data_IF_009492106327
#
_entry.id   IF_009492106327
#
_cell.length_a   1.000
_cell.length_b   1.000
_cell.length_c   1.000
_cell.angle_alpha   90.00
_cell.angle_beta   90.00
_cell.angle_gamma   90.00
#
_symmetry.space_group_name_H-M   'P 1'
#
loop_
_entity.id
_entity.type
_entity.pdbx_description
1 polymer ?
#
# COMPACT_ATOMS: atom_id res chain seq x y z
N UNK A 1 28.79 33.03 -58.43
CA UNK A 1 29.01 33.55 -56.95
C UNK A 1 27.48 32.88 -56.31
N UNK A 2 26.75 31.49 -55.77
CA UNK A 2 25.91 31.29 -55.59
C UNK A 2 25.87 31.27 -53.93
N UNK A 3 25.15 31.97 -53.17
CA UNK A 3 25.39 31.51 -52.24
C UNK A 3 24.17 30.51 -51.70
N UNK A 4 25.02 29.44 -51.30
CA UNK A 4 24.23 28.33 -50.19
C UNK A 4 23.77 28.75 -49.30
N UNK A 5 22.17 28.89 -48.81
CA UNK A 5 21.75 29.47 -48.11
C UNK A 5 21.56 27.95 -46.92
N UNK A 6 22.20 27.98 -45.87
CA UNK A 6 22.46 27.10 -45.24
C UNK A 6 20.85 26.84 -44.24
N UNK A 7 19.93 26.50 -44.53
CA UNK A 7 18.53 26.16 -44.01
C UNK A 7 18.99 25.42 -42.53
N UNK A 8 18.96 25.61 -41.46
CA UNK A 8 18.81 24.48 -40.28
C UNK A 8 17.94 23.65 -40.31
N UNK A 9 18.21 21.95 -40.83
CA UNK A 9 17.66 21.10 -40.84
C UNK A 9 17.49 20.66 -39.28
N UNK A 10 16.46 21.09 -38.38
CA UNK A 10 16.30 20.43 -36.92
C UNK A 10 15.89 18.99 -37.16
N UNK A 11 16.57 18.36 -37.69
CA UNK A 11 16.32 17.08 -37.14
C UNK A 11 15.35 16.61 -35.87
N UNK A 12 14.40 16.29 -35.65
CA UNK A 12 14.13 15.71 -34.69
C UNK A 12 14.78 14.97 -33.84
N UNK A 13 15.89 14.73 -32.69
CA UNK A 13 16.45 13.99 -32.16
C UNK A 13 15.70 12.70 -31.77
N UNK A 14 16.02 11.62 -32.17
CA UNK A 14 15.64 10.65 -31.41
C UNK A 14 15.45 10.28 -30.19
N UNK A 15 15.03 9.35 -29.72
CA UNK A 15 15.45 9.48 -27.57
C UNK A 15 16.30 8.56 -27.81
N UNK A 16 17.29 7.86 -26.89
CA UNK A 16 18.31 7.20 -26.75
C UNK A 16 17.19 5.57 -26.52
N UNK A 17 17.68 4.32 -26.26
CA UNK A 17 17.21 3.15 -26.10
C UNK A 17 16.46 2.94 -24.78
N UNK A 18 15.26 2.90 -24.52
CA UNK A 18 14.77 2.44 -23.76
C UNK A 18 14.95 1.64 -22.77
N UNK A 19 15.45 1.54 -20.91
CA UNK A 19 15.89 0.27 -20.17
C UNK A 19 14.54 -0.94 -20.65
N UNK A 20 15.27 -2.12 -20.48
CA UNK A 20 14.09 -3.33 -20.54
C UNK A 20 13.28 -3.48 -19.09
N UNK A 21 11.58 -3.29 -19.16
CA UNK A 21 10.95 -3.76 -18.48
C UNK A 21 11.21 -5.06 -17.27
N UNK A 22 11.31 -5.20 -16.16
CA UNK A 22 11.36 -6.06 -15.24
C UNK A 22 10.39 -7.23 -15.19
N UNK A 23 10.51 -8.63 -15.43
CA UNK A 23 9.63 -9.36 -15.76
C UNK A 23 8.50 -9.66 -14.72
N UNK A 24 7.33 -9.99 -14.83
CA UNK A 24 6.04 -9.97 -14.14
C UNK A 24 6.70 -11.62 -12.95
N UNK A 25 6.81 -11.21 -11.47
CA UNK A 25 6.82 -12.59 -10.97
C UNK A 25 5.79 -14.10 -11.26
N UNK A 26 5.94 -15.36 -10.84
CA UNK A 26 4.85 -16.22 -10.95
C UNK A 26 4.46 -16.00 -9.62
N UNK A 27 2.99 -16.92 -9.46
CA UNK A 27 2.11 -17.35 -8.74
C UNK A 27 2.29 -17.79 -7.39
N UNK A 28 2.69 -17.85 -6.09
CA UNK A 28 2.79 -18.98 -5.03
C UNK A 28 2.08 -20.30 -5.00
N UNK A 29 3.00 -21.35 -4.73
CA UNK A 29 2.38 -22.64 -4.65
C UNK A 29 1.15 -22.82 -3.98
N UNK A 30 -0.32 -23.59 -4.09
CA UNK A 30 -0.85 -23.65 -2.93
C UNK A 30 -0.17 -24.45 -2.22
N UNK A 31 -0.72 -24.30 -0.50
CA UNK A 31 -0.57 -24.94 0.63
C UNK A 31 -0.74 -26.32 0.55
N UNK A 32 -0.02 -26.89 1.31
CA UNK A 32 -0.39 -28.72 1.34
C UNK A 32 -1.43 -28.88 2.01
N UNK A 33 -2.32 -29.92 2.01
CA UNK A 33 -3.57 -30.84 2.09
C UNK A 33 -2.71 -30.90 4.10
N UNK A 34 -3.73 -30.58 5.20
CA UNK A 34 -3.44 -31.45 6.37
C UNK A 34 -3.78 -32.69 6.40
N UNK A 35 -3.04 -33.52 7.05
CA UNK A 35 -3.77 -34.95 7.54
C UNK A 35 -4.99 -35.63 8.18
N UNK A 36 -4.97 -36.39 7.52
CA UNK A 36 -6.48 -36.82 7.75
C UNK A 36 -6.57 -37.98 9.06
N UNK A 37 -7.23 -37.91 9.98
CA UNK A 37 -7.59 -38.91 11.01
C UNK A 37 -7.98 -40.05 10.87
N UNK A 38 -7.11 -41.45 10.84
CA UNK A 38 -7.65 -42.53 10.53
C UNK A 38 -7.84 -43.05 11.76
N UNK A 39 -9.31 -44.00 12.21
CA UNK A 39 -9.56 -44.61 13.10
C UNK A 39 -10.16 -44.18 14.23
N UNK A 40 -11.05 -44.34 15.36
CA UNK A 40 -11.53 -44.92 16.22
C UNK A 40 -11.89 -44.05 18.06
N UNK A 41 -10.93 -42.73 17.84
CA UNK A 41 -11.33 -41.98 18.63
C UNK A 41 -11.05 -40.18 18.54
N UNK A 42 -11.78 -39.30 19.04
CA UNK A 42 -11.26 -38.06 19.27
C UNK A 42 -10.06 -37.28 19.02
N UNK A 43 -9.25 -37.96 17.56
CA UNK A 43 -8.28 -36.69 17.39
C UNK A 43 -8.95 -35.83 16.57
N UNK A 44 -7.91 -33.98 17.00
CA UNK A 44 -8.19 -33.16 15.98
C UNK A 44 -7.26 -33.40 14.34
N UNK A 45 -7.82 -33.23 13.35
CA UNK A 45 -7.31 -32.96 12.19
C UNK A 45 -6.14 -32.37 12.46
N UNK A 46 -5.45 -32.47 10.82
CA UNK A 46 -4.02 -31.91 10.92
C UNK A 46 -4.76 -31.03 10.27
N UNK A 47 -3.92 -29.49 10.86
CA UNK A 47 -4.00 -28.21 9.97
C UNK A 47 -3.39 -28.07 8.72
N UNK A 48 -4.25 -27.31 7.72
CA UNK A 48 -3.62 -26.96 6.61
C UNK A 48 -2.40 -26.40 6.19
N UNK A 49 -1.61 -26.70 5.31
CA UNK A 49 -0.47 -26.00 5.39
C UNK A 49 -0.41 -25.06 4.96
N UNK A 50 0.22 -23.94 4.75
CA UNK A 50 0.36 -22.60 4.32
C UNK A 50 0.32 -22.12 3.03
N UNK A 51 -0.35 -21.30 2.26
CA UNK A 51 -0.22 -21.17 0.94
C UNK A 51 0.74 -20.34 0.92
N UNK A 52 1.77 -20.72 -0.59
CA UNK A 52 3.08 -20.40 -0.94
C UNK A 52 3.22 -18.69 -1.20
N UNK A 53 4.08 -18.22 -0.91
CA UNK A 53 4.31 -16.89 -1.38
C UNK A 53 4.39 -16.14 -3.01
N UNK A 54 3.80 -14.99 -3.21
CA UNK A 54 4.07 -14.97 -4.80
C UNK A 54 5.46 -14.45 -5.12
N UNK A 55 5.77 -14.45 -6.33
CA UNK A 55 7.11 -14.37 -6.58
C UNK A 55 7.13 -12.63 -6.25
N UNK A 56 8.83 -12.57 -6.05
CA UNK A 56 9.02 -11.03 -6.20
C UNK A 56 8.80 -10.67 -7.62
N UNK A 57 8.71 -9.26 -8.33
CA UNK A 57 8.61 -8.47 -9.61
C UNK A 57 9.74 -8.36 -10.06
N UNK A 58 10.73 -8.69 -11.17
CA UNK A 58 11.67 -8.02 -11.69
C UNK A 58 11.96 -6.54 -11.44
N UNK A 59 13.15 -6.45 -11.50
CA UNK A 59 13.43 -4.99 -11.49
C UNK A 59 14.00 -4.12 -12.83
N UNK A 60 13.54 -3.39 -13.23
CA UNK A 60 13.44 -2.58 -14.47
C UNK A 60 15.10 -2.17 -14.98
N UNK A 61 15.05 -2.71 -16.09
CA UNK A 61 16.55 -1.98 -16.80
C UNK A 61 17.08 -0.36 -16.80
N UNK A 62 18.26 -0.13 -16.54
CA UNK A 62 18.54 1.64 -16.61
C UNK A 62 18.76 1.24 -18.07
N UNK A 63 18.12 2.94 -18.28
CA UNK A 63 18.27 3.12 -19.38
C UNK A 63 19.35 3.98 -19.92
N UNK A 64 19.27 3.88 -21.43
CA UNK A 64 20.68 4.14 -21.78
C UNK A 64 20.80 5.80 -22.02
N UNK A 65 22.60 5.55 -21.92
CA UNK A 65 22.98 6.70 -21.37
C UNK A 65 22.99 7.76 -22.73
N UNK A 66 23.17 8.90 -23.02
CA UNK A 66 22.78 9.99 -23.93
C UNK A 66 24.82 9.55 -25.02
N UNK A 67 24.37 9.82 -26.29
CA UNK A 67 25.84 9.31 -27.00
C UNK A 67 26.13 10.67 -27.74
N UNK A 68 25.21 11.64 -27.44
CA UNK A 68 25.46 12.74 -28.20
C UNK A 68 24.63 13.45 -29.27
N UNK A 69 23.78 12.80 -29.79
CA UNK A 69 23.24 12.64 -31.05
C UNK A 69 21.65 12.51 -30.63
N UNK A 70 20.73 11.97 -29.21
CA UNK A 70 19.52 12.03 -28.76
C UNK A 70 19.54 12.11 -27.28
N UNK A 71 18.65 12.69 -27.12
CA UNK A 71 18.45 12.75 -25.15
C UNK A 71 18.63 11.11 -24.68
N UNK A 72 18.89 11.18 -23.32
CA UNK A 72 18.90 9.81 -22.73
C UNK A 72 18.04 8.86 -22.88
N UNK A 73 17.79 7.64 -22.81
CA UNK A 73 16.82 6.86 -22.59
C UNK A 73 16.47 6.46 -21.58
N UNK A 74 14.97 6.24 -21.14
CA UNK A 74 14.29 6.05 -19.85
C UNK A 74 14.60 4.65 -19.40
N UNK A 75 14.66 4.54 -17.78
CA UNK A 75 14.75 3.06 -17.14
C UNK A 75 13.47 2.57 -17.44
N UNK A 76 13.63 1.31 -17.64
CA UNK A 76 12.60 0.22 -17.63
C UNK A 76 11.56 0.29 -16.01
N UNK A 77 10.06 -0.14 -16.52
CA UNK A 77 9.69 -0.34 -15.48
C UNK A 77 9.27 -1.94 -14.38
N UNK A 78 9.49 -1.69 -12.99
CA UNK A 78 9.73 -2.96 -12.79
C UNK A 78 8.08 -3.86 -12.88
N UNK A 79 8.75 -4.65 -12.83
CA UNK A 79 7.49 -6.28 -13.23
C UNK A 79 6.99 -6.30 -11.49
N UNK A 80 5.50 -6.55 -11.94
CA UNK A 80 4.49 -7.03 -11.06
C UNK A 80 4.82 -8.24 -10.39
N UNK A 81 4.73 -7.86 -8.81
CA UNK A 81 4.70 -8.76 -7.82
C UNK A 81 3.27 -10.20 -8.38
N UNK A 82 3.71 -11.55 -8.07
CA UNK A 82 2.76 -12.63 -8.22
C UNK A 82 2.54 -12.74 -7.10
N UNK A 83 0.73 -13.04 -7.37
CA UNK A 83 -0.31 -13.30 -6.31
C UNK A 83 0.10 -14.74 -5.23
N UNK A 84 -0.54 -14.30 -4.27
CA UNK A 84 0.21 -15.35 -3.00
C UNK A 84 -0.70 -16.62 -3.56
N UNK A 85 -0.09 -17.89 -3.12
CA UNK A 85 -0.98 -19.00 -3.03
C UNK A 85 -2.24 -19.32 -2.32
N UNK A 86 -3.16 -20.00 -2.35
CA UNK A 86 -4.45 -20.38 -1.12
C UNK A 86 -3.42 -21.35 -0.26
N UNK A 87 -4.57 -21.07 0.71
CA UNK A 87 -4.02 -21.90 1.90
C UNK A 87 -4.55 -23.49 1.87
N UNK A 88 -3.63 -24.41 2.24
CA UNK A 88 -4.11 -25.51 2.32
C UNK A 88 -5.81 -26.18 3.30
N UNK A 89 -5.79 -27.38 2.56
CA UNK A 89 -7.08 -27.53 3.17
C UNK A 89 -6.88 -28.21 4.49
N UNK A 90 -8.20 -28.23 5.30
CA UNK A 90 -7.80 -28.91 7.23
C UNK A 90 -8.06 -30.23 6.49
N UNK A 91 -7.19 -31.11 7.19
CA UNK A 91 -7.65 -32.66 7.67
C UNK A 91 -9.26 -33.16 7.83
N UNK A 92 -9.76 -33.95 7.48
CA UNK A 92 -10.87 -34.63 6.79
C UNK A 92 -10.86 -35.64 8.08
N UNK A 93 -12.21 -36.19 9.06
CA UNK A 93 -12.19 -37.47 9.95
C UNK A 93 -12.40 -36.63 11.17
N UNK A 94 -11.88 -36.03 11.98
CA UNK A 94 -12.16 -36.03 13.53
C UNK A 94 -12.70 -34.27 13.62
N UNK A 95 -12.70 -33.59 14.64
CA UNK A 95 -12.67 -32.37 15.15
C UNK A 95 -12.03 -31.25 13.81
N UNK A 96 -12.43 -30.63 13.37
CA UNK A 96 -11.90 -29.73 12.21
C UNK A 96 -10.86 -29.16 12.65
N UNK A 97 -9.70 -29.19 12.02
CA UNK A 97 -8.41 -28.74 11.80
C UNK A 97 -8.64 -27.05 10.79
N UNK A 98 -7.74 -26.51 11.69
CA UNK A 98 -8.02 -24.82 10.75
C UNK A 98 -7.44 -25.15 9.01
N UNK A 99 -8.40 -24.60 8.66
CA UNK A 99 -7.68 -24.47 7.66
C UNK A 99 -6.05 -23.69 7.51
N UNK A 100 -5.44 -23.87 6.08
CA UNK A 100 -3.89 -23.03 6.51
C UNK A 100 -4.22 -21.23 6.15
N UNK A 101 -3.67 -21.02 6.74
CA UNK A 101 -3.23 -19.36 6.28
C UNK A 101 -2.95 -19.32 5.03
N UNK A 102 -3.96 -18.01 4.09
CA UNK A 102 -3.69 -18.13 2.36
C UNK A 102 -2.31 -17.22 2.56
N UNK A 103 -1.46 -17.17 1.38
CA UNK A 103 -0.04 -16.89 0.92
C UNK A 103 0.12 -15.57 0.66
N UNK A 104 1.47 -14.87 1.24
CA UNK A 104 1.42 -13.26 1.05
C UNK A 104 1.76 -12.93 -0.36
N UNK A 105 1.31 -11.88 -1.00
CA UNK A 105 1.75 -11.54 -2.27
C UNK A 105 2.58 -11.02 -2.54
N UNK A 106 3.52 -11.26 -3.76
CA UNK A 106 4.80 -11.08 -3.83
C UNK A 106 5.33 -9.49 -4.14
N UNK A 107 6.30 -8.85 -3.50
CA UNK A 107 6.84 -7.34 -3.51
C UNK A 107 6.88 -6.71 -5.07
N UNK A 108 6.82 -5.55 -5.95
CA UNK A 108 6.42 -5.09 -6.78
C UNK A 108 8.21 -5.01 -7.39
N UNK A 109 8.47 -5.18 -8.17
CA UNK A 109 9.76 -4.96 -8.57
C UNK A 109 10.43 -3.32 -8.51
N UNK A 110 11.09 -2.77 -8.41
CA UNK A 110 11.57 -1.53 -8.51
C UNK A 110 12.25 -1.11 -10.08
N UNK A 111 11.51 0.32 -10.63
CA UNK A 111 11.68 1.23 -11.38
C UNK A 111 13.75 0.89 -11.72
N UNK A 112 13.53 1.37 -13.51
CA UNK A 112 14.82 1.34 -13.45
C UNK A 112 15.52 2.79 -13.45
N UNK A 113 16.77 3.02 -13.08
CA UNK A 113 17.40 4.16 -13.70
C UNK A 113 17.25 4.96 -15.01
N UNK A 114 17.05 5.88 -15.30
CA UNK A 114 17.14 6.88 -15.97
C UNK A 114 18.42 7.03 -16.73
N UNK A 115 18.76 6.84 -17.90
CA UNK A 115 19.78 6.98 -18.97
C UNK A 115 20.68 8.66 -17.85
N UNK A 116 22.15 8.78 -18.02
CA UNK A 116 22.68 10.39 -17.72
C UNK A 116 23.22 10.65 -19.45
N UNK A 117 22.94 11.76 -19.05
CA UNK A 117 23.39 13.27 -20.12
C UNK A 117 24.57 13.94 -19.43
N UNK A 118 25.51 13.90 -20.91
CA UNK A 118 26.57 14.97 -20.52
C UNK A 118 26.65 16.30 -21.56
N UNK A 119 25.41 16.27 -22.60
CA UNK A 119 25.23 16.37 -23.71
C UNK A 119 24.56 17.82 -23.31
N UNK A 120 24.84 19.50 -23.59
CA UNK A 120 24.42 20.51 -23.65
C UNK A 120 23.17 20.74 -24.48
N UNK A 121 22.16 20.98 -23.99
CA UNK A 121 20.73 21.05 -24.65
C UNK A 121 20.08 20.05 -24.46
N UNK A 122 20.50 18.50 -24.08
CA UNK A 122 19.94 16.93 -24.01
C UNK A 122 19.08 17.47 -23.11
N UNK A 123 18.35 16.30 -22.98
CA UNK A 123 17.57 15.68 -21.30
C UNK A 123 18.47 14.17 -21.19
N UNK A 124 18.25 14.01 -19.69
CA UNK A 124 18.28 12.34 -18.92
C UNK A 124 17.12 11.82 -19.08
N UNK A 125 17.19 10.34 -19.16
CA UNK A 125 16.39 9.60 -19.18
C UNK A 125 15.82 9.95 -17.48
N UNK A 126 13.80 9.60 -17.77
CA UNK A 126 13.60 9.33 -16.89
C UNK A 126 13.54 7.97 -15.94
N UNK A 127 13.64 7.78 -15.01
CA UNK A 127 13.39 6.77 -14.06
C UNK A 127 12.37 6.11 -14.91
N UNK A 128 12.30 4.82 -14.65
CA UNK A 128 11.10 3.84 -14.53
C UNK A 128 10.10 3.78 -13.19
N UNK A 129 8.98 3.05 -13.57
CA UNK A 129 8.12 3.22 -12.59
C UNK A 129 8.42 1.97 -11.86
N UNK A 130 8.01 1.99 -10.54
CA UNK A 130 7.95 0.37 -9.24
C UNK A 130 7.45 -0.10 -10.06
N UNK A 131 6.76 -1.66 -10.04
CA UNK A 131 5.49 -2.50 -10.32
C UNK A 131 4.85 -2.10 -8.99
N UNK A 132 3.36 -2.91 -9.56
CA UNK A 132 2.26 -2.91 -8.35
C UNK A 132 3.00 -4.26 -7.11
N UNK A 133 2.61 -4.20 -5.93
CA UNK A 133 2.83 -5.49 -4.97
C UNK A 133 1.62 -6.74 -5.94
N UNK A 134 1.81 -7.72 -5.22
CA UNK A 134 0.79 -9.01 -5.66
C UNK A 134 0.27 -9.04 -4.63
N UNK A 135 -1.14 -9.58 -5.29
CA UNK A 135 -2.44 -9.97 -4.37
C UNK A 135 -2.05 -11.32 -3.40
N UNK A 136 -2.50 -10.71 -2.07
CA UNK A 136 -2.53 -12.15 -1.04
C UNK A 136 -3.14 -13.07 -1.44
N UNK A 137 -3.04 -14.45 -0.74
CA UNK A 137 -3.94 -15.24 -0.89
C UNK A 137 -5.41 -15.37 -0.67
N UNK A 138 -6.25 -16.31 -1.40
CA UNK A 138 -7.52 -16.61 -0.84
C UNK A 138 -7.82 -17.39 0.50
N UNK A 139 -8.29 -16.96 1.31
CA UNK A 139 -8.80 -18.11 2.46
C UNK A 139 -9.12 -19.16 2.65
N UNK A 140 -9.01 -20.29 2.87
CA UNK A 140 -10.21 -21.51 3.14
C UNK A 140 -10.88 -21.42 3.85
N UNK A 141 -12.54 -22.10 3.22
CA UNK A 141 -13.24 -22.80 3.70
C UNK A 141 -13.42 -23.21 4.96
N UNK A 142 -14.17 -22.93 6.50
CA UNK A 142 -13.66 -22.78 7.66
C UNK A 142 -14.06 -24.53 7.96
N UNK A 143 -13.76 -24.97 8.98
CA UNK A 143 -14.42 -26.24 9.14
C UNK A 143 -15.73 -26.13 9.84
N UNK A 144 -16.09 -26.73 10.23
CA UNK A 144 -17.46 -27.08 11.04
C UNK A 144 -17.56 -26.56 12.29
N UNK A 145 -18.48 -25.54 12.59
CA UNK A 145 -18.15 -24.80 13.47
C UNK A 145 -17.37 -23.43 13.45
N UNK A 146 -16.51 -23.47 12.71
CA UNK A 146 -14.99 -23.25 12.65
C UNK A 146 -15.41 -21.55 11.93
N UNK A 147 -13.88 -21.17 11.98
CA UNK A 147 -13.87 -20.02 11.40
C UNK A 147 -13.10 -20.21 9.37
N UNK A 148 -13.62 -19.57 8.66
CA UNK A 148 -12.17 -19.74 7.72
C UNK A 148 -11.43 -19.22 7.93
N UNK A 149 -10.17 -19.58 6.58
CA UNK A 149 -8.73 -19.13 7.10
C UNK A 149 -9.02 -17.42 6.28
N UNK A 150 -7.76 -17.09 7.40
CA UNK A 150 -7.49 -15.23 6.80
C UNK A 150 -7.36 -15.52 5.53
N UNK A 151 -7.29 -14.32 4.75
CA UNK A 151 -6.66 -13.60 3.34
C UNK A 151 -5.17 -13.41 3.82
N UNK A 152 -4.51 -13.70 2.43
CA UNK A 152 -3.05 -13.61 2.95
C UNK A 152 -2.62 -11.84 2.73
N UNK A 153 -1.59 -11.31 2.96
CA UNK A 153 -1.33 -9.95 3.14
C UNK A 153 -0.99 -10.02 1.62
N UNK A 154 -1.39 -7.83 0.92
CA UNK A 154 -0.90 -8.13 -0.39
C UNK A 154 0.56 -7.78 -0.42
N UNK A 155 1.15 -7.75 -1.49
CA UNK A 155 2.69 -7.29 -1.50
C UNK A 155 2.72 -5.69 -1.88
N UNK A 156 4.02 -5.42 -1.21
CA UNK A 156 4.76 -4.53 -1.48
C UNK A 156 4.56 -3.52 -3.10
N UNK A 157 4.25 -2.68 -3.18
CA UNK A 157 4.49 -1.63 -4.05
C UNK A 157 6.32 -1.58 -4.48
N UNK A 158 6.88 -1.57 -5.51
CA UNK A 158 8.04 -1.33 -5.70
C UNK A 158 8.54 -0.02 -5.96
N UNK A 159 9.51 -0.08 -5.66
CA UNK A 159 10.05 2.21 -5.65
C UNK A 159 10.09 2.62 -6.93
N UNK A 160 9.82 3.68 -7.28
CA UNK A 160 10.55 4.36 -8.30
C UNK A 160 11.56 4.27 -8.43
N UNK A 161 12.28 3.99 -10.07
CA UNK A 161 13.65 4.52 -10.41
C UNK A 161 13.98 5.72 -10.25
N UNK A 162 15.28 6.15 -9.98
CA UNK A 162 16.05 7.68 -10.15
C UNK A 162 16.06 7.99 -11.56
N UNK A 163 15.62 9.18 -12.00
CA UNK A 163 15.91 10.31 -12.55
C UNK A 163 17.47 10.29 -13.21
N UNK A 164 17.88 10.08 -14.47
CA UNK A 164 19.10 10.18 -14.92
C UNK A 164 19.65 11.45 -14.72
N UNK A 165 21.04 11.71 -14.10
CA UNK A 165 21.72 12.80 -14.31
C UNK A 165 21.85 13.73 -15.76
N UNK A 166 22.21 14.77 -15.48
CA UNK A 166 22.75 15.97 -16.50
C UNK A 166 23.79 16.43 -15.66
N UNK A 167 25.41 15.75 -16.28
CA UNK A 167 26.48 16.22 -15.39
C UNK A 167 26.76 17.90 -16.33
N UNK A 168 25.93 18.15 -17.19
CA UNK A 168 26.22 19.95 -17.47
C UNK A 168 24.78 20.61 -16.97
N UNK A 169 25.33 21.78 -16.65
CA UNK A 169 24.38 22.92 -16.37
C UNK A 169 23.25 23.48 -17.28
N UNK A 170 23.18 23.36 -18.97
CA UNK A 170 23.01 23.60 -19.99
C UNK A 170 21.89 22.42 -20.21
N UNK A 171 22.54 21.05 -19.67
CA UNK A 171 21.27 19.94 -19.70
C UNK A 171 20.31 19.53 -18.90
N UNK A 172 18.98 19.04 -19.58
CA UNK A 172 17.86 18.85 -18.35
C UNK A 172 18.09 17.22 -17.50
N UNK A 173 18.18 17.36 -16.18
CA UNK A 173 17.74 16.26 -15.48
C UNK A 173 16.95 15.34 -15.65
N UNK A 174 16.90 14.16 -15.43
CA UNK A 174 15.68 13.19 -15.98
C UNK A 174 14.86 13.19 -14.37
N UNK A 175 13.36 13.16 -14.73
CA UNK A 175 12.92 12.88 -13.40
C UNK A 175 12.05 11.56 -13.30
N UNK A 176 12.36 11.49 -11.80
CA UNK A 176 12.20 9.99 -11.01
C UNK A 176 11.12 9.55 -11.45
N UNK A 177 10.99 7.75 -11.44
CA UNK A 177 9.79 7.35 -11.41
C UNK A 177 8.72 7.10 -10.46
N UNK A 178 7.26 6.89 -10.79
CA UNK A 178 6.31 6.84 -10.07
C UNK A 178 6.48 5.62 -8.82
N UNK A 179 6.51 5.81 -7.56
CA UNK A 179 6.57 4.08 -7.17
C UNK A 179 5.15 2.98 -7.26
N UNK A 180 5.40 2.10 -6.93
CA UNK A 180 4.55 0.88 -7.37
C UNK A 180 2.93 1.04 -6.32
N UNK A 181 1.92 0.75 -6.92
CA UNK A 181 0.84 0.60 -5.87
C UNK A 181 1.13 -0.77 -5.00
N UNK A 182 0.86 -1.04 -3.80
CA UNK A 182 1.07 -1.80 -2.64
C UNK A 182 -0.44 -2.67 -2.94
N UNK A 183 -0.22 -4.45 -3.18
CA UNK A 183 -0.87 -4.79 -3.87
C UNK A 183 -2.11 -5.32 -2.34
N UNK A 184 -3.23 -5.63 -3.31
CA UNK A 184 -4.74 -5.80 -2.48
C UNK A 184 -4.58 -7.31 -1.16
N UNK A 185 -5.04 -6.98 -0.07
CA UNK A 185 -5.35 -8.33 0.61
C UNK A 185 -5.94 -8.87 0.05
N UNK A 186 -6.07 -10.36 0.38
CA UNK A 186 -6.68 -11.64 0.01
C UNK A 186 -8.27 -11.60 0.59
N UNK A 187 -8.99 -12.33 -0.24
CA UNK A 187 -10.18 -12.35 0.43
C UNK A 187 -10.45 -13.15 1.81
N UNK A 188 -10.79 -13.39 2.37
CA UNK A 188 -11.17 -14.32 3.96
C UNK A 188 -11.83 -15.57 3.17
N UNK A 189 -10.96 -16.58 3.81
CA UNK A 189 -12.20 -18.15 3.55
C UNK A 189 -13.79 -17.97 3.94
N UNK A 190 -14.77 -18.78 3.32
CA UNK A 190 -16.10 -19.04 3.72
C UNK A 190 -16.08 -19.51 4.92
N UNK A 191 -17.08 -19.42 5.60
CA UNK A 191 -18.18 -20.26 6.89
C UNK A 191 -18.12 -22.12 6.43
N UNK A 192 -18.36 -22.81 7.13
CA UNK A 192 -18.78 -24.13 6.68
C UNK A 192 -19.92 -23.68 6.26
N UNK A 193 -20.62 -24.29 5.63
CA UNK A 193 -21.98 -24.88 5.25
C UNK A 193 -22.55 -25.32 6.38
N UNK A 194 -23.80 -25.63 6.89
CA UNK A 194 -24.34 -26.38 8.03
C UNK A 194 -25.05 -27.85 7.19
N UNK A 195 -24.42 -28.75 7.63
CA UNK A 195 -24.86 -29.85 7.46
C UNK A 195 -26.18 -30.95 7.94
N UNK A 196 -27.05 -29.84 8.49
CA UNK A 196 -27.87 -30.55 9.58
C UNK A 196 -27.49 -30.62 10.95
N UNK A 197 -26.12 -30.51 11.48
CA UNK A 197 -25.80 -30.70 12.43
C UNK A 197 -26.36 -28.97 13.49
N UNK A 198 -26.33 -28.42 12.89
CA UNK A 198 -26.08 -27.02 13.30
C UNK A 198 -24.97 -26.08 13.64
N UNK A 199 -24.44 -26.51 12.35
CA UNK A 199 -22.76 -26.23 12.66
C UNK A 199 -22.13 -25.40 11.46
N UNK A 200 -23.08 -24.38 11.35
CA UNK A 200 -22.73 -23.03 10.36
C UNK A 200 -21.38 -22.07 10.88
N UNK A 201 -20.30 -22.54 10.21
CA UNK A 201 -19.34 -21.61 10.48
C UNK A 201 -19.07 -19.86 9.62
N UNK A 202 -18.45 -19.33 10.77
CA UNK A 202 -18.21 -17.65 10.27
C UNK A 202 -16.99 -17.82 9.17
N UNK A 203 -17.27 -16.88 8.67
CA UNK A 203 -16.73 -16.19 7.34
C UNK A 203 -15.13 -15.49 8.12
N UNK A 204 -14.32 -16.31 7.28
CA UNK A 204 -12.51 -15.75 7.63
C UNK A 204 -12.99 -13.94 7.68
N UNK A 205 -11.20 -13.49 8.29
CA UNK A 205 -11.37 -12.16 7.93
C UNK A 205 -10.49 -12.11 6.65
N UNK A 206 -10.55 -10.42 5.88
CA UNK A 206 -9.69 -10.18 4.70
C UNK A 206 -8.37 -10.09 5.11
N UNK A 207 -7.56 -10.40 4.36
CA UNK A 207 -6.21 -9.95 4.11
C UNK A 207 -5.76 -8.25 4.24
N UNK A 208 -4.59 -8.12 5.10
CA UNK A 208 -3.94 -6.43 5.25
C UNK A 208 -3.66 -6.41 3.61
N UNK A 209 -3.71 -5.13 3.00
CA UNK A 209 -2.76 -4.40 1.59
C UNK A 209 -1.39 -4.40 1.86
N UNK A 210 -0.99 -4.14 0.90
CA UNK A 210 0.27 -3.78 1.06
C UNK A 210 0.68 -2.07 1.12
N UNK A 211 1.85 -2.26 0.99
CA UNK A 211 2.39 -0.63 1.40
C UNK A 211 3.01 -0.26 0.35
N UNK A 212 2.28 1.19 -0.14
CA UNK A 212 2.63 2.11 -1.61
C UNK A 212 4.45 1.73 -1.59
N UNK A 213 4.55 1.96 -3.02
CA UNK A 213 6.05 2.22 -3.09
C UNK A 213 6.38 3.74 -3.31
N UNK A 214 8.00 4.21 -2.86
CA UNK A 214 8.00 5.31 -2.48
C UNK A 214 8.38 6.13 -4.18
N UNK A 215 8.38 6.83 -4.14
CA UNK A 215 8.87 7.70 -5.43
C UNK A 215 10.06 7.90 -5.73
N UNK A 216 10.42 7.60 -6.98
CA UNK A 216 11.96 7.78 -7.03
C UNK A 216 12.36 9.60 -7.31
N UNK A 217 13.75 9.57 -7.33
CA UNK A 217 14.87 10.55 -7.22
C UNK A 217 14.76 11.78 -8.31
N UNK A 218 14.18 12.58 -8.64
CA UNK A 218 14.98 13.44 -10.03
C UNK A 218 16.51 13.31 -9.90
N UNK A 219 17.04 13.15 -11.27
CA UNK A 219 18.15 13.04 -11.73
C UNK A 219 18.90 14.67 -10.42
N UNK A 220 20.49 14.60 -10.89
CA UNK A 220 21.30 16.06 -10.66
C UNK A 220 22.05 16.50 -11.19
N UNK A 221 22.60 17.93 -11.68
CA UNK A 221 23.66 18.38 -12.22
C UNK A 221 22.82 19.27 -13.49
N UNK A 222 21.79 19.11 -13.86
CA UNK A 222 21.13 20.32 -14.81
C UNK A 222 20.32 20.88 -14.45
N UNK A 223 19.06 21.25 -15.08
CA UNK A 223 18.02 21.99 -14.95
C UNK A 223 17.24 20.93 -14.79
N UNK A 224 16.00 21.67 -14.36
CA UNK A 224 14.63 20.98 -14.22
C UNK A 224 14.82 19.23 -13.41
N UNK A 225 13.61 18.48 -13.83
CA UNK A 225 13.24 17.40 -13.52
C UNK A 225 12.85 17.34 -12.52
N UNK A 226 11.34 16.34 -12.08
CA UNK A 226 10.89 16.33 -11.27
C UNK A 226 10.66 14.86 -10.23
N UNK A 227 10.06 14.84 -8.99
CA UNK A 227 10.39 13.85 -8.54
C UNK A 227 9.27 12.77 -9.06
N UNK A 228 9.43 11.71 -8.74
CA UNK A 228 7.86 10.49 -8.84
C UNK A 228 7.18 10.66 -7.90
N UNK A 229 5.81 10.52 -7.95
CA UNK A 229 4.65 10.62 -7.33
C UNK A 229 5.42 9.50 -6.35
N UNK A 230 4.24 8.98 -5.02
CA UNK A 230 4.59 7.95 -4.27
C UNK A 230 3.58 7.17 -3.99
N UNK A 231 3.72 5.70 -4.45
CA UNK A 231 2.53 4.96 -5.03
C UNK A 231 1.56 4.77 -3.48
N UNK A 232 0.28 3.95 -3.90
CA UNK A 232 -0.92 4.48 -2.89
C UNK A 232 -0.93 2.50 -2.29
N UNK A 233 -1.28 3.26 -0.98
CA UNK A 233 -1.55 1.76 -0.19
C UNK A 233 -2.65 0.26 -1.30
N UNK A 234 -2.08 -0.57 -1.13
CA UNK A 234 -2.53 -1.58 -1.13
C UNK A 234 -4.09 -1.42 -0.06
N UNK A 235 -5.53 -1.80 -0.62
CA UNK A 235 -6.88 -2.20 -0.57
C UNK A 235 -6.38 -2.99 0.50
N UNK A 236 -7.48 -3.65 1.54
CA UNK A 236 -7.74 -4.58 2.58
C UNK A 236 -8.43 -5.58 1.50
N UNK A 237 -8.52 -6.82 2.29
CA UNK A 237 -9.19 -7.98 1.29
C UNK A 237 -10.31 -8.11 2.22
N UNK A 238 -11.60 -8.68 1.09
CA UNK A 238 -12.48 -8.53 1.42
C UNK A 238 -12.82 -9.56 2.96
N UNK A 239 -14.06 -9.64 3.66
CA UNK A 239 -14.20 -10.85 5.15
C UNK A 239 -15.05 -11.99 3.92
N UNK A 240 -14.59 -12.83 4.69
CA UNK A 240 -15.21 -14.38 3.90
C UNK A 240 -16.65 -14.35 4.44
N UNK A 241 -17.67 -14.98 3.66
CA UNK A 241 -19.13 -14.88 3.86
C UNK A 241 -19.24 -15.94 4.52
N UNK A 242 -20.29 -16.05 6.10
CA UNK A 242 -20.74 -16.80 6.53
C UNK A 242 -21.19 -17.96 6.27
N UNK A 243 -21.25 -18.82 6.92
CA UNK A 243 -21.57 -20.49 6.26
C UNK A 243 -23.26 -20.21 6.34
N UNK A 244 -24.21 -20.99 5.03
CA UNK A 244 -25.19 -20.84 4.89
C UNK A 244 -26.57 -22.09 5.98
N UNK A 245 -27.44 -22.16 6.14
CA UNK A 245 -28.14 -23.90 6.33
C UNK A 245 -29.55 -23.28 6.06
N UNK A 246 -29.43 -25.03 5.37
CA UNK A 246 -31.16 -25.28 4.80
C UNK A 246 -31.61 -25.85 5.63
N UNK A 247 -31.81 -26.18 7.39
CA UNK A 247 -32.03 -26.57 8.12
C UNK A 247 -33.08 -25.75 9.27
N UNK A 248 -34.64 -26.02 9.32
CA UNK A 248 -35.20 -25.40 10.47
C UNK A 248 -34.36 -25.32 11.56
N UNK A 249 -35.00 -24.36 12.18
CA UNK A 249 -34.26 -24.14 13.39
C UNK A 249 -32.70 -23.42 13.79
N UNK A 250 -32.38 -23.95 12.70
CA UNK A 250 -30.46 -23.60 13.11
C UNK A 250 -30.07 -22.29 12.72
N UNK A 251 -29.08 -22.26 12.55
CA UNK A 251 -28.32 -20.71 12.36
C UNK A 251 -27.25 -20.40 11.65
N UNK A 252 -27.53 -19.66 10.68
CA UNK A 252 -26.32 -19.57 10.14
C UNK A 252 -25.07 -18.94 10.11
N UNK A 253 -24.06 -18.80 9.02
CA UNK A 253 -23.01 -18.31 10.32
C UNK A 253 -22.60 -16.84 10.06
N UNK A 254 -21.91 -15.90 10.83
CA UNK A 254 -22.04 -14.90 10.69
C UNK A 254 -20.45 -14.43 9.29
N UNK A 255 -20.54 -13.31 9.13
CA UNK A 255 -19.47 -12.83 7.43
C UNK A 255 -18.26 -12.19 8.44
N UNK A 256 -17.44 -12.83 8.09
CA UNK A 256 -16.11 -12.44 8.31
C UNK A 256 -15.49 -11.05 7.98
N UNK A 257 -14.48 -9.99 9.37
CA UNK A 257 -14.09 -8.99 9.17
C UNK A 257 -13.88 -8.80 7.80
N UNK A 258 -13.74 -7.59 6.90
CA UNK A 258 -12.45 -7.15 5.92
C UNK A 258 -11.10 -6.64 6.33
N UNK A 259 -10.44 -6.90 5.59
CA UNK A 259 -9.44 -6.44 5.98
C UNK A 259 -8.89 -4.93 5.86
N UNK A 260 -7.64 -4.67 6.34
CA UNK A 260 -7.45 -3.11 6.76
C UNK A 260 -6.84 -2.92 5.46
N UNK A 261 -7.31 -1.55 4.97
CA UNK A 261 -5.85 -0.87 3.80
C UNK A 261 -4.92 -0.44 4.55
N UNK A 262 -3.34 -0.65 3.56
CA UNK A 262 -2.28 0.13 4.09
C UNK A 262 -1.84 1.06 3.53
N UNK A 263 -0.92 1.86 4.71
CA UNK A 263 -0.01 3.20 4.19
C UNK A 263 0.35 3.09 2.46
N UNK A 264 0.23 4.47 2.53
CA UNK A 264 0.71 5.29 0.85
C UNK A 264 2.28 5.65 1.05
N UNK A 265 2.80 5.45 -0.13
CA UNK A 265 4.00 5.22 -0.09
C UNK A 265 4.98 6.58 0.61
N UNK A 266 5.67 6.51 1.01
CA UNK A 266 6.59 8.00 1.07
C UNK A 266 6.81 8.55 -0.32
N UNK A 267 6.88 10.14 0.11
CA UNK A 267 7.14 11.29 -0.85
C UNK A 267 8.63 11.19 -0.55
N UNK A 268 9.23 11.57 -2.12
CA UNK A 268 10.30 11.41 -2.40
C UNK A 268 11.59 12.44 -1.78
N UNK A 269 12.86 12.85 -1.34
CA UNK A 269 13.52 13.87 -1.26
C UNK A 269 13.52 14.95 -1.93
N UNK A 270 13.19 15.96 -1.18
CA UNK A 270 13.90 17.41 -1.99
C UNK A 270 15.22 17.18 -3.04
N UNK A 271 15.25 17.35 -4.29
CA UNK A 271 16.78 17.14 -4.82
C UNK A 271 17.77 18.24 -5.15
N UNK A 272 19.01 18.18 -5.65
CA UNK A 272 19.43 19.55 -5.49
C UNK A 272 19.05 20.35 -6.60
N UNK A 273 18.85 21.29 -6.31
CA UNK A 273 18.54 22.70 -7.43
C UNK A 273 19.79 22.92 -8.80
N UNK A 274 19.61 22.82 -9.59
CA UNK A 274 20.57 23.35 -10.42
C UNK A 274 21.03 24.67 -10.16
N UNK A 275 22.34 25.22 -10.94
CA UNK A 275 22.85 26.65 -10.01
C UNK A 275 21.94 28.03 -10.22
N UNK A 276 21.38 28.36 -9.30
CA UNK A 276 20.72 29.62 -9.19
C UNK A 276 19.20 29.43 -8.79
N UNK A 277 18.18 28.02 -8.50
CA UNK A 277 17.27 27.57 -8.68
C UNK A 277 16.94 27.23 -7.37
N UNK A 278 15.57 27.79 -6.84
CA UNK A 278 15.47 27.50 -4.95
C UNK A 278 15.20 25.56 -4.96
N UNK A 279 15.88 25.20 -3.93
CA UNK A 279 15.59 23.95 -3.35
C UNK A 279 14.83 23.34 -3.58
N UNK A 280 14.84 22.28 -3.86
CA UNK A 280 13.00 21.90 -4.79
C UNK A 280 12.30 21.21 -3.10
N UNK A 281 11.13 21.00 -3.48
CA UNK A 281 10.64 20.85 -2.13
C UNK A 281 10.08 19.42 -2.16
N UNK A 282 10.31 18.49 -1.39
CA UNK A 282 9.80 17.05 -0.68
C UNK A 282 8.80 16.81 -1.74
N UNK A 283 8.73 15.38 -2.24
CA UNK A 283 7.49 14.77 -2.51
C UNK A 283 6.14 14.42 -1.54
N UNK A 284 5.09 14.88 -2.84
CA UNK A 284 3.91 14.30 -1.93
C UNK A 284 3.81 12.91 -1.29
N UNK A 285 3.16 12.20 -0.26
CA UNK A 285 3.27 11.23 0.53
C UNK A 285 1.81 10.14 -0.43
N UNK A 286 1.94 9.32 -0.82
CA UNK A 286 0.75 8.68 -1.25
C UNK A 286 -0.07 8.17 -0.23
N UNK A 287 -1.73 8.38 -0.71
CA UNK A 287 -2.70 7.57 -0.58
C UNK A 287 -2.86 6.74 0.09
N UNK A 288 -3.44 6.12 1.41
CA UNK A 288 -3.96 4.84 2.08
C UNK A 288 -4.49 4.17 1.44
N UNK A 289 -4.47 3.23 1.59
CA UNK A 289 -5.05 1.94 0.91
C UNK A 289 -6.64 1.80 1.40
N UNK A 290 -7.54 1.76 0.73
CA UNK A 290 -8.95 1.65 1.37
C UNK A 290 -9.19 0.65 2.34
N UNK A 291 -9.70 0.37 3.67
CA UNK A 291 -10.51 -1.27 4.10
C UNK A 291 -11.33 -1.55 3.35
N UNK A 292 -10.87 -3.04 3.36
CA UNK A 292 -12.05 -4.52 2.65
C UNK A 292 -13.32 -4.09 3.27
N UNK A 293 -14.07 -4.19 2.42
CA UNK A 293 -15.41 -4.78 2.79
C UNK A 293 -15.65 -6.14 3.60
N UNK A 294 -16.46 -5.81 4.84
CA UNK A 294 -17.06 -7.00 5.70
C UNK A 294 -17.69 -8.47 4.40
N UNK A 295 -17.80 -9.41 5.21
CA UNK A 295 -17.74 -10.39 4.24
C UNK A 295 -19.39 -10.17 4.91
N UNK A 296 -20.61 -10.98 3.88
CA UNK A 296 -22.06 -11.04 4.46
C UNK A 296 -22.18 -11.96 5.06
N UNK A 297 -23.18 -12.38 6.18
CA UNK A 297 -23.74 -12.92 6.75
C UNK A 297 -24.41 -14.65 5.60
N UNK A 298 -24.19 -15.48 6.68
CA UNK A 298 -24.95 -16.83 5.73
C UNK A 298 -26.52 -16.79 5.76
N UNK A 299 -27.07 -17.35 4.46
CA UNK A 299 -28.42 -17.69 4.46
C UNK A 299 -29.01 -18.46 4.86
N UNK A 300 -30.23 -18.68 5.28
CA UNK A 300 -31.13 -19.47 5.93
C UNK A 300 -32.27 -20.00 5.41
N UNK A 301 -32.99 -21.01 5.70
CA UNK A 301 -34.07 -21.21 5.41
C UNK A 301 -35.30 -20.54 6.10
N UNK A 302 -36.40 -20.73 5.68
CA UNK A 302 -37.67 -20.20 6.31
C UNK A 302 -38.23 -21.05 7.37
N UNK A 303 -37.86 -20.12 8.72
CA UNK A 303 -37.78 -20.82 9.80
C UNK A 303 -36.75 -20.75 10.65
N UNK A 304 -35.12 -20.64 9.85
CA UNK A 304 -34.12 -20.59 10.44
C UNK A 304 -33.81 -19.36 10.72
N UNK A 305 -32.40 -18.97 11.38
CA UNK A 305 -32.05 -17.62 11.95
C UNK A 305 -30.63 -17.49 10.80
N UNK A 306 -30.41 -15.98 9.99
CA UNK A 306 -29.76 -15.56 8.90
C UNK A 306 -28.57 -15.46 9.71
N UNK A 307 -27.10 -15.72 9.23
CA UNK A 307 -25.63 -14.74 9.75
C UNK A 307 -26.25 -13.52 10.01
N UNK A 308 -25.33 -12.93 10.60
CA UNK A 308 -25.05 -11.25 10.36
C UNK A 308 -23.91 -10.90 10.04
N UNK A 309 -24.09 -9.58 9.02
CA UNK A 309 -22.96 -9.51 7.97
C UNK A 309 -21.75 -8.97 8.81
N UNK A 310 -20.30 -9.05 8.64
CA UNK A 310 -19.21 -9.14 8.57
C UNK A 310 -19.04 -7.38 9.02
N UNK A 311 -18.26 -6.79 9.89
CA UNK A 311 -17.90 -5.35 9.60
C UNK A 311 -16.37 -5.39 8.62
N UNK A 312 -16.74 -3.67 7.77
CA UNK A 312 -15.71 -3.62 7.37
C UNK A 312 -14.75 -3.02 7.72
N UNK A 313 -13.55 -2.96 7.05
CA UNK A 313 -12.26 -3.04 7.25
C UNK A 313 -11.66 -1.08 7.81
N UNK A 314 -10.69 -1.18 8.43
CA UNK A 314 -10.26 0.40 8.54
C UNK A 314 -9.43 1.01 6.98
N UNK A 315 -9.57 2.14 6.54
CA UNK A 315 -8.80 2.39 5.93
C UNK A 315 -7.86 2.70 6.23
N UNK A 316 -6.25 2.29 5.44
CA UNK A 316 -5.30 3.07 5.53
C UNK A 316 -4.55 4.16 5.57
N UNK A 317 -3.46 4.28 6.64
CA UNK A 317 -2.94 5.60 6.34
C UNK A 317 -2.31 6.17 5.26
N UNK A 318 -2.31 7.49 5.30
CA UNK A 318 -1.69 8.24 4.05
C UNK A 318 -0.02 8.51 4.39
N UNK A 319 0.55 8.14 3.48
CA UNK A 319 2.00 8.34 3.07
C UNK A 319 2.54 9.68 3.49
N UNK A 320 3.84 9.18 3.80
CA UNK A 320 4.33 11.00 4.74
C UNK A 320 4.96 11.84 3.58
N UNK A 321 4.57 12.81 3.91
CA UNK A 321 5.68 13.38 2.58
C UNK A 321 7.34 13.51 2.55
N UNK A 322 7.67 13.71 1.54
CA UNK A 322 9.16 13.90 1.20
C UNK A 322 9.72 15.00 2.27
N UNK A 323 10.85 15.08 2.61
CA UNK A 323 11.73 16.10 3.42
C UNK A 323 11.73 17.14 1.92
N UNK A 324 12.46 18.71 2.44
CA UNK A 324 12.46 19.47 1.26
C UNK A 324 14.32 19.21 1.47
N UNK A 325 14.75 19.90 0.05
CA UNK A 325 16.06 19.89 -0.26
C UNK A 325 16.81 20.61 0.72
N UNK A 326 18.46 20.34 1.49
CA UNK A 326 18.91 20.82 2.39
C UNK A 326 20.32 21.56 1.27
N UNK A 327 20.18 22.98 1.74
CA UNK A 327 21.06 24.36 1.29
C UNK A 327 22.34 23.78 2.09
N UNK A 328 23.52 23.40 1.30
CA UNK A 328 23.96 22.79 2.46
C UNK A 328 25.47 24.05 1.64
N UNK A 329 25.21 24.89 0.93
CA UNK A 329 25.85 25.41 -0.15
C UNK A 329 26.31 27.27 0.45
N UNK A 330 24.82 27.62 0.65
CA UNK A 330 24.66 28.48 0.92
C UNK A 330 24.19 29.61 -0.12
N UNK A 331 24.25 29.07 -1.15
CA UNK A 331 24.36 29.59 -2.79
C UNK A 331 22.34 29.63 -2.98
N UNK A 332 21.44 29.01 -2.55
CA UNK A 332 19.97 28.68 -2.39
C UNK A 332 19.12 28.65 -1.63
N UNK A 333 18.13 28.78 -1.47
CA UNK A 333 17.15 28.57 -0.49
C UNK A 333 16.70 27.19 -0.19
N UNK A 334 16.56 26.35 1.10
CA UNK A 334 16.69 25.51 0.95
C UNK A 334 15.00 24.67 1.07
N UNK A 335 14.51 23.93 0.19
CA UNK A 335 13.01 23.29 -0.29
C UNK A 335 12.64 22.77 0.90
N UNK A 336 10.75 23.44 0.54
CA UNK A 336 9.69 23.09 1.48
C UNK A 336 9.31 21.52 1.67
N UNK A 337 9.06 20.92 2.89
CA UNK A 337 8.70 19.30 2.87
C UNK A 337 7.13 19.32 1.77
N UNK A 338 7.63 18.06 1.79
CA UNK A 338 6.08 17.37 0.82
C UNK A 338 4.99 17.03 1.67
N UNK A 339 3.76 17.46 1.31
CA UNK A 339 2.74 17.28 1.92
C UNK A 339 2.21 15.79 1.83
N UNK A 340 2.10 15.58 3.58
CA UNK A 340 1.36 13.68 3.65
C UNK A 340 0.09 13.67 3.03
N UNK A 341 0.14 12.40 2.43
CA UNK A 341 -0.95 11.70 1.85
C UNK A 341 -2.28 11.53 2.39
N UNK A 342 -3.61 11.92 1.31
CA UNK A 342 -4.74 11.52 2.55
C UNK A 342 -4.69 10.07 2.70
N UNK A 343 -5.53 9.57 3.56
CA UNK A 343 -5.79 8.73 4.17
C UNK A 343 -7.00 7.77 3.42
N UNK A 344 -7.06 6.34 3.67
CA UNK A 344 -7.65 5.57 2.80
C UNK A 344 -9.48 5.46 3.77
N UNK A 345 -10.14 5.70 2.50
CA UNK A 345 -11.59 5.18 3.50
C UNK A 345 -11.83 3.79 3.66
N UNK A 346 -12.94 4.11 4.82
CA UNK A 346 -13.44 2.29 5.27
C UNK A 346 -14.14 1.68 4.41
N UNK A 347 -13.42 0.35 4.93
CA UNK A 347 -14.31 -0.40 3.92
C UNK A 347 -15.65 -0.78 4.46
N UNK A 348 -17.05 -1.10 3.91
CA UNK A 348 -18.52 -1.37 3.90
C UNK A 348 -18.25 -2.03 4.37
N UNK A 349 -19.62 -2.71 5.56
CA UNK A 349 -19.61 -3.29 5.99
C UNK A 349 -20.89 -4.75 5.23
N UNK A 350 -20.92 -5.91 5.39
CA UNK A 350 -21.20 -6.80 4.98
C UNK A 350 -22.63 -7.12 5.11
N UNK A 351 -23.49 -7.43 4.52
CA UNK A 351 -24.83 -7.62 4.18
C UNK A 351 -25.44 -8.84 5.35
N UNK A 352 -26.77 -8.70 5.78
CA UNK A 352 -27.38 -9.68 6.08
C UNK A 352 -27.05 -10.93 5.51
N UNK A 353 -27.35 -12.13 6.05
CA UNK A 353 -28.27 -13.71 5.26
C UNK A 353 -29.21 -13.27 4.54
N UNK A 354 -29.94 -13.76 4.13
CA UNK A 354 -31.54 -14.12 3.03
C UNK A 354 -31.91 -15.11 3.38
N UNK A 355 -33.24 -15.03 3.76
CA UNK A 355 -33.90 -16.41 3.78
C UNK A 355 -34.91 -16.89 4.67
N UNK A 356 -34.24 -16.41 6.05
CA UNK A 356 -34.62 -16.96 7.73
C UNK A 356 -36.19 -16.43 7.96
N UNK A 357 -36.92 -16.69 8.50
CA UNK A 357 -38.38 -16.60 8.73
C UNK A 357 -37.80 -15.27 10.42
N UNK A 358 -37.05 -15.80 11.05
CA UNK A 358 -36.80 -15.06 12.53
C UNK A 358 -36.24 -13.40 12.05
N UNK A 359 -35.85 -13.18 10.96
CA UNK A 359 -34.85 -12.06 10.80
C UNK A 359 -34.31 -11.41 11.55
N UNK A 360 -33.08 -11.97 12.13
CA UNK A 360 -32.97 -11.20 13.53
C UNK A 360 -31.10 -10.58 13.38
N UNK A 361 -30.36 -11.57 11.61
CA UNK A 361 -29.73 -10.84 11.21
C UNK A 361 -29.07 -9.28 11.74
N UNK A 362 -27.95 -8.87 11.80
CA UNK A 362 -27.70 -7.67 11.84
C UNK A 362 -27.00 -7.13 10.45
N UNK A 363 -26.90 -6.16 9.73
CA UNK A 363 -26.06 -5.58 8.90
C UNK A 363 -24.96 -5.06 9.58
N UNK A 364 -23.79 -6.16 8.79
CA UNK A 364 -21.99 -5.60 9.12
C UNK A 364 -21.94 -3.59 9.38
N UNK A 365 -21.41 -3.61 10.61
CA UNK A 365 -21.27 -2.17 10.60
C UNK A 365 -19.67 -1.99 9.70
N UNK A 366 -20.23 -0.57 9.13
CA UNK A 366 -19.06 0.00 8.30
C UNK A 366 -17.42 0.02 8.88
N UNK A 367 -16.57 -0.14 8.38
CA UNK A 367 -15.25 -0.02 9.04
C UNK A 367 -15.33 1.93 8.77
N UNK A 368 -13.98 2.54 9.94
CA UNK A 368 -13.31 3.70 10.07
C UNK A 368 -12.62 4.09 8.61
N UNK A 369 -12.45 5.10 9.12
CA UNK A 369 -11.82 6.17 7.54
C UNK A 369 -10.50 5.83 8.13
N UNK A 370 -8.52 5.69 7.29
CA UNK A 370 -7.94 5.85 7.61
C UNK A 370 -7.13 7.18 7.82
N UNK A 371 -6.07 7.43 8.68
CA UNK A 371 -5.66 8.67 8.91
C UNK A 371 -5.06 9.14 7.47
N UNK A 372 -5.11 10.61 7.84
CA UNK A 372 -4.04 11.12 6.87
C UNK A 372 -2.94 10.99 7.28
N UNK A 373 -1.60 10.86 6.48
CA UNK A 373 -0.21 11.09 6.51
C UNK A 373 0.46 12.27 7.13
N UNK A 374 1.55 12.41 7.62
CA UNK A 374 2.28 13.82 8.49
C UNK A 374 3.12 14.14 6.75
N UNK A 375 3.16 15.35 6.89
CA UNK A 375 3.57 16.33 5.90
C UNK A 375 5.55 16.06 6.00
N UNK A 376 6.33 16.15 5.11
CA UNK A 376 7.52 15.98 5.28
C UNK A 376 8.27 17.24 5.82
N UNK A 377 9.46 16.98 6.21
CA UNK A 377 10.35 17.92 7.19
C UNK A 377 10.76 18.96 6.04
N UNK A 378 10.74 20.34 6.15
CA UNK A 378 11.71 21.86 5.72
C UNK A 378 13.06 21.38 5.46
N UNK A 379 13.31 21.90 4.48
CA UNK A 379 14.88 21.81 4.37
C UNK A 379 15.36 22.67 4.98
N UNK A 380 16.62 22.09 5.38
CA UNK A 380 17.54 22.70 6.38
C UNK A 380 18.71 23.57 5.40
N UNK A 381 19.03 25.02 5.81
CA UNK A 381 19.97 25.91 5.18
C UNK A 381 21.07 25.99 6.72
N UNK A 382 22.52 26.47 5.74
CA UNK A 382 23.63 26.25 6.61
C UNK A 382 23.95 27.99 6.23
N UNK A 383 23.17 28.76 5.56
CA UNK A 383 23.71 30.50 5.11
C UNK A 383 23.29 30.97 5.90
N UNK A 384 23.88 32.23 6.29
CA UNK A 384 23.51 33.59 7.16
C UNK A 384 22.51 34.16 6.74
N UNK A 385 22.41 34.08 4.75
CA UNK A 385 21.36 34.59 4.68
C UNK A 385 20.07 33.73 3.55
N UNK A 386 20.02 32.56 3.76
CA UNK A 386 19.50 31.55 2.98
C UNK A 386 18.21 31.28 4.11
N UNK A 387 17.29 30.58 3.24
CA UNK A 387 15.97 30.94 4.39
C UNK A 387 15.91 29.11 3.79
N UNK A 388 15.54 28.86 5.55
CA UNK A 388 15.20 27.38 5.89
C UNK A 388 13.79 26.88 4.78
N UNK A 389 13.54 25.75 4.73
CA UNK A 389 12.19 24.78 4.08
C UNK A 389 11.24 25.06 5.37
N UNK A 390 9.86 25.33 4.74
CA UNK A 390 8.89 24.73 5.79
C UNK A 390 8.52 23.81 6.03
N UNK A 391 7.95 23.22 6.99
CA UNK A 391 7.48 21.60 6.96
C UNK A 391 6.39 21.48 6.04
N UNK A 392 5.88 20.31 5.49
CA UNK A 392 4.72 20.20 4.60
C UNK A 392 3.48 19.82 5.49
N UNK A 393 2.39 20.08 4.76
CA UNK A 393 0.89 20.28 5.53
C UNK A 393 0.65 18.30 5.65
N UNK A 394 0.42 18.57 6.56
CA UNK A 394 -0.10 16.76 6.93
C UNK A 394 -1.52 16.77 5.85
N UNK A 395 -1.40 15.59 5.70
CA UNK A 395 -2.85 14.87 4.81
C UNK A 395 -4.28 15.30 5.32
N UNK A 396 -4.96 14.95 4.72
CA UNK A 396 -6.55 14.68 5.50
C UNK A 396 -7.24 13.36 5.69
N UNK A 397 -7.43 13.30 6.61
CA UNK A 397 -8.07 11.64 7.04
C UNK A 397 -8.97 11.36 5.59
N UNK A 398 -9.05 9.96 5.41
CA UNK A 398 -9.94 9.17 5.58
C UNK A 398 -11.41 8.92 5.80
N UNK A 399 -12.75 9.01 4.60
CA UNK A 399 -13.62 9.02 5.18
C UNK A 399 -13.84 7.44 5.94
N UNK A 400 -15.25 7.74 6.83
CA UNK A 400 -15.88 6.26 6.79
C UNK A 400 -16.37 5.55 6.45
N UNK A 401 -16.48 4.06 6.10
CA UNK A 401 -16.91 3.25 5.08
C UNK A 401 -18.81 3.05 5.58
N UNK A 402 -19.68 2.89 4.88
CA UNK A 402 -21.07 2.74 4.61
C UNK A 402 -21.13 1.13 5.50
N UNK A 403 -22.13 1.33 6.41
CA UNK A 403 -22.95 -0.44 7.08
C UNK A 403 -23.43 -0.92 5.98
N UNK A 404 -23.40 -2.10 6.53
CA UNK A 404 -24.22 -3.17 5.46
C UNK A 404 -25.73 -2.86 5.45
N UNK A 405 -26.47 -3.89 4.62
CA UNK A 405 -27.70 -4.00 4.03
C UNK A 405 -28.62 -4.81 5.01
N UNK A 406 -30.02 -4.94 5.10
CA UNK A 406 -30.10 -6.21 5.73
C UNK A 406 -32.06 -5.74 5.91
N UNK A 407 -32.93 -6.85 6.57
CA UNK A 407 -34.40 -7.18 6.17
C UNK A 407 -35.46 -6.70 6.99
N UNK A 408 -34.53 -6.43 8.63
CA UNK A 408 -35.47 -5.46 9.34
C UNK A 408 -34.11 -4.10 9.06
N UNK A 409 -33.87 -3.35 8.43
CA UNK A 409 -33.40 -2.40 8.30
C UNK A 409 -32.52 -2.02 9.44
N UNK A 410 -31.54 -2.59 9.96
CA UNK A 410 -29.97 -1.92 10.46
C UNK A 410 -29.42 -0.30 10.04
N UNK A 411 -29.86 0.75 10.39
CA UNK A 411 -29.30 1.61 9.92
C UNK A 411 -27.93 1.57 10.06
N UNK A 412 -27.52 1.61 8.88
CA UNK A 412 -26.15 1.55 8.44
C UNK A 412 -25.13 2.04 9.29
N UNK A 413 -24.36 1.11 10.23
CA UNK A 413 -23.60 2.15 11.05
C UNK A 413 -22.25 3.41 10.48
N UNK A 414 -22.76 4.63 11.17
CA UNK A 414 -21.89 5.71 10.25
C UNK A 414 -20.85 5.57 10.66
N UNK A 415 -19.68 5.20 9.33
CA UNK A 415 -18.57 4.94 9.54
C UNK A 415 -17.88 6.05 10.36
N UNK A 416 -17.06 6.31 11.21
CA UNK A 416 -15.80 7.71 12.19
C UNK A 416 -15.08 7.89 11.12
N UNK A 417 -15.06 9.35 10.22
CA UNK A 417 -13.85 9.59 9.51
C UNK A 417 -12.65 9.68 10.96
N UNK A 418 -11.87 9.38 9.84
CA UNK A 418 -10.45 9.79 10.26
C UNK A 418 -9.41 11.13 10.46
N UNK A 419 -8.72 10.69 11.57
CA UNK A 419 -8.09 12.27 11.73
C UNK A 419 -7.24 12.94 10.73
N UNK A 420 -7.36 14.28 10.87
CA UNK A 420 -6.15 14.80 9.81
C UNK A 420 -4.72 14.65 10.11
N UNK A 421 -3.91 13.96 9.30
CA UNK A 421 -2.30 13.90 10.07
C UNK A 421 -1.47 15.15 10.15
N UNK A 422 -0.50 14.84 11.04
CA UNK A 422 0.63 16.74 11.59
C UNK A 422 0.95 17.11 10.48
N UNK A 423 0.76 18.06 10.91
CA UNK A 423 1.90 19.11 9.69
C UNK A 423 3.67 18.33 10.37
N UNK A 424 4.39 18.62 9.23
CA UNK A 424 6.11 18.55 9.32
C UNK A 424 6.19 19.55 10.65
N UNK A 425 7.53 19.53 10.72
CA UNK A 425 8.31 20.45 11.84
C UNK A 425 9.21 21.05 10.92
N UNK A 426 9.39 22.57 10.91
CA UNK A 426 10.58 22.83 10.21
C UNK A 426 11.57 22.29 10.81
N UNK A 427 12.67 23.40 9.97
CA UNK A 427 13.94 22.77 9.91
C UNK A 427 14.36 22.28 11.58
N UNK A 428 15.17 20.78 11.74
CA UNK A 428 15.45 20.38 13.21
C UNK A 428 16.07 21.73 12.93
N UNK A 429 16.14 22.40 14.02
CA UNK A 429 17.17 23.56 14.58
C UNK A 429 18.53 23.34 14.51
N UNK A 430 19.43 24.33 13.41
CA UNK A 430 20.77 24.12 13.47
C UNK A 430 21.48 24.24 14.76
N UNK A 431 21.69 22.98 14.92
CA UNK A 431 22.70 22.62 15.44
C UNK A 431 23.94 23.95 15.70
N UNK A 432 23.55 24.45 16.51
CA UNK A 432 24.70 25.65 16.06
C UNK A 432 26.23 24.90 16.41
N UNK A 433 26.79 24.89 14.90
CA UNK A 433 27.95 24.17 14.76
C UNK A 433 29.27 25.24 15.84
N UNK A 434 28.91 25.37 16.98
CA UNK A 434 30.31 25.90 17.46
C UNK A 434 31.64 25.54 17.46
N UNK A 435 32.64 26.06 16.71
CA UNK A 435 33.50 25.82 16.24
C UNK A 435 34.36 25.81 17.51
N UNK A 436 34.43 24.59 17.74
CA UNK A 436 34.90 24.05 19.63
C UNK A 436 35.11 22.59 19.85
N UNK A 437 36.03 21.97 19.31
CA UNK A 437 36.12 20.48 20.38
C UNK A 437 35.51 19.82 21.00
N UNK A 438 34.60 19.38 21.69
CA UNK A 438 33.84 18.58 22.50
C UNK A 438 32.76 17.46 22.12
N UNK A 439 32.60 16.67 22.73
CA UNK A 439 31.78 15.36 22.53
C UNK A 439 30.48 15.70 23.49
N UNK A 440 29.65 16.06 22.81
CA UNK A 440 28.17 15.96 23.13
C UNK A 440 27.24 14.71 22.98
N UNK A 441 26.93 14.49 23.48
CA UNK A 441 25.64 13.11 23.80
C UNK A 441 24.69 13.17 22.36
N UNK A 442 24.74 12.49 22.07
CA UNK A 442 22.83 11.95 21.44
C UNK A 442 21.68 11.70 22.21
N UNK A 443 21.10 13.25 22.48
CA UNK A 443 20.35 13.53 23.44
C UNK A 443 19.18 12.67 22.89
N UNK A 444 18.25 11.34 22.67
CA UNK A 444 16.90 10.98 22.96
C UNK A 444 15.94 11.48 21.77
N UNK A 445 15.95 10.57 20.80
CA UNK A 445 14.85 10.19 19.63
C UNK A 445 13.65 10.34 20.76
N UNK A 446 13.02 11.29 20.83
CA UNK A 446 11.43 11.39 21.45
C UNK A 446 10.46 10.28 20.73
N UNK A 447 10.60 9.02 21.33
CA UNK A 447 9.38 8.15 20.88
C UNK A 447 8.30 9.13 21.02
N UNK A 448 7.56 9.44 20.01
CA UNK A 448 6.18 9.71 19.80
C UNK A 448 5.44 8.66 20.45
N UNK A 449 4.45 9.14 21.64
CA UNK A 449 3.58 8.22 22.11
C UNK A 449 2.87 7.22 21.68
N UNK A 450 2.58 6.06 22.78
CA UNK A 450 1.21 5.30 22.19
C UNK A 450 0.09 5.82 22.73
N UNK A 451 -0.62 5.22 22.21
CA UNK A 451 -1.87 5.44 21.58
C UNK A 451 -2.69 5.64 23.27
N UNK A 452 -3.56 6.67 23.20
CA UNK A 452 -4.23 6.92 24.20
C UNK A 452 -6.35 6.24 23.94
N UNK A 453 -6.20 5.49 24.52
CA UNK A 453 -8.13 5.40 24.68
C UNK A 453 -8.78 4.47 23.87
N UNK A 454 -8.86 3.20 24.47
CA UNK A 454 -9.75 1.96 24.14
C UNK A 454 -9.98 1.99 25.61
N UNK A 455 -11.12 3.14 25.95
CA UNK A 455 -12.19 2.31 27.44
C UNK A 455 -12.61 1.19 27.13
N UNK A 456 -12.12 0.26 28.07
CA UNK A 456 -12.98 -0.67 28.24
C UNK A 456 -14.18 -0.47 29.09
N UNK A 457 -15.43 -1.06 28.42
CA UNK A 457 -16.72 -1.26 29.20
C UNK A 457 -16.45 -2.37 30.56
N UNK A 458 -16.88 -1.72 31.36
CA UNK A 458 -17.23 -2.10 33.24
C UNK A 458 -18.70 -1.57 33.76
N UNK A 459 -19.28 -2.40 33.16
CA UNK A 459 -20.62 -2.68 34.43
C UNK A 459 -22.14 -2.35 34.21
N UNK A 460 -22.92 -2.71 35.03
CA UNK A 460 -23.82 -3.86 34.63
C UNK A 460 -25.08 -3.84 33.50
#
# INVERSE_FOLDING_TARGET
MSRLNARPTTWPSGAGGTGGNGGNAGDGGLGGAGGTATHGTAGANGAGGAGGWGGAGGTGGVGQADDGSNNAGTGGNGGAGGTGGTGGYAGTGGIGGLGGNAGVGGNGGNGGAGGITATPGDTAGTGGNGGAGGQGGTGRVGPASGLGSSGGIGGLGGTGGAGGNATVSTATNGSGGAGGQGGTGGTGGAGYADDGSNDAGTGGVGGLGGIGGIGGLSGVGGTGGTFGAAGTGGTGGAGGAGGATTTLGHTAGTGGQGGQGSAGGVGSLGGFPGDGVPGSNGGTGGQGGTGGVGGDGGSAVAGAINGSGGRGGTGGIGGIGGTGYFDLTGADDAGAGGAGGTGGTGGAGGATGTGGIFGTGIGGVGGSGGLGGNGGFGGVTTALTGTAGNGGAGGAGGTGGSGGTGPTGGSGGAGTSGTSGTAGTGPIGAIGIIVGIGTVSLGGIGGFGGFGGFGGLGGP
#
